data_IF_085948987083
#
_entry.id   IF_085948987083
#
_cell.length_a   1.000
_cell.length_b   1.000
_cell.length_c   1.000
_cell.angle_alpha   90.00
_cell.angle_beta   90.00
_cell.angle_gamma   90.00
#
_symmetry.space_group_name_H-M   'P 1'
#
loop_
_entity.id
_entity.type
_entity.pdbx_description
1 polymer ?
#
# COMPACT_ATOMS: atom_id res chain seq x y z
N UNK A 1 12.52 25.40 -3.25
CA UNK A 1 12.03 24.28 -3.48
C UNK A 1 10.47 24.54 -3.19
N UNK A 2 9.61 24.08 -3.38
CA UNK A 2 8.20 24.36 -3.09
C UNK A 2 7.71 23.26 -2.41
N UNK A 3 6.48 23.40 -1.31
CA UNK A 3 6.04 22.86 -1.00
C UNK A 3 5.74 21.77 -1.07
N UNK A 4 5.05 21.22 -2.38
CA UNK A 4 4.67 20.31 -4.08
C UNK A 4 5.55 19.97 -3.48
N UNK A 5 6.93 20.50 -3.99
CA UNK A 5 7.81 19.40 -4.27
C UNK A 5 8.11 18.35 -2.86
N UNK A 6 8.25 19.00 -1.72
CA UNK A 6 8.72 18.11 -0.51
C UNK A 6 7.52 16.82 -0.06
N UNK A 7 6.34 17.76 -0.37
CA UNK A 7 4.73 16.82 -0.44
C UNK A 7 5.17 15.20 -1.82
N UNK A 8 5.86 15.94 -2.83
CA UNK A 8 5.60 14.68 -3.70
C UNK A 8 6.66 13.60 -3.88
N UNK A 9 7.77 14.45 -2.90
CA UNK A 9 8.46 13.10 -2.47
C UNK A 9 8.39 12.04 -1.42
N UNK A 10 7.27 12.84 -0.52
CA UNK A 10 6.58 11.67 0.34
C UNK A 10 5.63 11.13 -0.13
N UNK A 11 4.68 11.61 -1.09
CA UNK A 11 3.82 10.73 -1.93
C UNK A 11 4.70 9.66 -2.85
N UNK A 12 5.62 9.98 -3.68
CA UNK A 12 6.35 8.56 -3.80
C UNK A 12 7.26 7.86 -2.56
N UNK A 13 7.44 8.22 -1.86
CA UNK A 13 7.65 7.06 -1.02
C UNK A 13 6.38 6.40 -0.02
N UNK A 14 5.20 6.93 0.24
CA UNK A 14 4.15 6.14 0.50
C UNK A 14 3.62 5.31 -0.42
N UNK A 15 4.13 5.69 -1.75
CA UNK A 15 3.45 4.26 -3.14
C UNK A 15 4.28 3.35 -3.05
N UNK A 16 5.36 3.16 -2.68
CA UNK A 16 6.23 1.96 -2.22
C UNK A 16 5.89 0.74 -1.64
N UNK A 17 4.46 1.66 -0.44
CA UNK A 17 3.71 0.65 0.74
C UNK A 17 2.39 0.82 -0.11
N UNK A 18 2.43 1.33 -0.73
CA UNK A 18 0.67 0.96 -0.89
C UNK A 18 0.32 -0.40 -1.09
N UNK A 19 -1.15 -0.50 -0.40
CA UNK A 19 -1.52 -1.96 -0.16
C UNK A 19 -1.08 -2.80 1.13
N UNK A 20 0.34 -2.50 1.11
CA UNK A 20 1.27 -3.33 2.32
C UNK A 20 0.43 -2.73 3.62
N UNK A 21 0.36 -2.01 3.30
CA UNK A 21 0.14 -1.59 5.01
C UNK A 21 -1.05 -1.60 5.68
N UNK A 22 -2.17 -2.55 5.29
CA UNK A 22 -3.45 -2.88 5.05
C UNK A 22 -3.67 -3.18 6.58
N UNK A 23 -4.64 -2.92 7.50
CA UNK A 23 -5.60 -2.11 7.19
C UNK A 23 -5.28 -0.57 7.59
N UNK A 24 -3.98 -0.55 7.87
CA UNK A 24 -3.95 1.32 7.66
C UNK A 24 -4.16 1.89 6.50
N UNK A 25 -3.48 3.24 5.80
CA UNK A 25 -3.53 4.03 5.00
C UNK A 25 -2.15 3.95 5.17
N UNK A 26 -1.44 3.95 3.81
CA UNK A 26 -0.27 4.39 2.71
C UNK A 26 0.18 5.75 3.27
N UNK A 27 1.06 6.21 3.88
CA UNK A 27 1.20 7.09 4.37
C UNK A 27 2.82 8.20 4.35
N UNK A 28 3.61 8.93 3.84
CA UNK A 28 4.35 9.35 3.76
C UNK A 28 4.85 10.56 4.32
N UNK A 29 5.95 11.07 4.54
CA UNK A 29 6.19 12.08 5.38
C UNK A 29 8.31 12.49 5.26
N UNK A 30 7.92 13.79 5.04
CA UNK A 30 9.44 14.53 4.66
C UNK A 30 9.43 15.25 5.71
N UNK A 31 11.01 15.52 6.15
CA UNK A 31 11.73 16.68 7.21
C UNK A 31 12.37 17.25 6.50
N UNK A 32 12.65 18.51 6.58
CA UNK A 32 13.43 19.21 5.83
C UNK A 32 13.86 20.64 6.75
N UNK A 33 14.95 21.00 7.05
CA UNK A 33 15.42 21.94 7.62
C UNK A 33 16.26 22.84 6.80
N UNK A 34 15.83 24.10 6.67
CA UNK A 34 16.19 25.55 5.56
C UNK A 34 16.12 24.82 4.47
N UNK A 35 15.74 24.21 4.14
CA UNK A 35 14.84 23.86 2.59
C UNK A 35 16.02 22.59 2.08
N UNK A 36 16.42 21.87 3.12
CA UNK A 36 17.23 20.83 2.82
C UNK A 36 16.50 19.62 3.28
N UNK A 37 16.64 18.76 2.70
CA UNK A 37 15.60 17.22 2.92
C UNK A 37 16.71 16.31 4.10
N UNK A 38 16.23 16.09 5.11
CA UNK A 38 16.73 15.62 6.18
C UNK A 38 16.31 13.46 6.09
N UNK A 39 15.20 13.61 5.88
CA UNK A 39 14.34 12.44 5.75
C UNK A 39 13.62 12.29 5.07
N UNK A 40 13.27 11.42 4.48
CA UNK A 40 11.73 10.67 3.75
C UNK A 40 11.56 9.63 3.70
N UNK A 41 10.65 9.05 4.85
CA UNK A 41 10.04 7.74 4.94
C UNK A 41 8.56 7.77 4.96
N UNK A 42 8.05 6.40 5.08
CA UNK A 42 6.47 6.05 5.00
C UNK A 42 5.83 4.93 5.95
N UNK A 43 4.85 4.58 6.17
CA UNK A 43 4.14 3.86 7.12
C UNK A 43 4.33 2.74 6.33
N UNK A 44 5.22 1.75 7.05
CA UNK A 44 5.65 -0.01 6.27
C UNK A 44 5.28 -0.52 6.39
N UNK A 45 3.57 -0.92 7.67
CA UNK A 45 3.22 -2.08 8.32
C UNK A 45 2.71 -1.76 9.40
N UNK A 46 0.96 -1.86 9.36
CA UNK A 46 -0.22 -1.88 10.34
C UNK A 46 0.59 -2.36 11.59
N UNK A 47 0.66 -1.42 12.53
CA UNK A 47 1.00 -1.84 14.07
C UNK A 47 2.49 -1.50 14.31
N UNK A 48 3.26 -0.67 13.20
CA UNK A 48 4.56 -0.17 13.51
C UNK A 48 4.56 1.20 13.46
N UNK A 49 5.66 2.01 13.85
CA UNK A 49 6.09 3.55 13.97
C UNK A 49 5.45 3.93 12.62
N UNK A 50 4.15 5.04 12.64
CA UNK A 50 3.92 5.97 11.41
C UNK A 50 5.10 6.86 10.55
N UNK A 51 4.75 7.27 9.51
CA UNK A 51 5.12 7.53 8.71
C UNK A 51 6.42 8.95 9.34
N UNK A 52 5.66 9.81 10.03
CA UNK A 52 6.10 10.81 11.01
C UNK A 52 7.20 10.31 11.79
N UNK A 53 6.85 9.64 12.69
CA UNK A 53 8.16 8.79 13.66
C UNK A 53 8.95 8.68 13.16
N UNK A 54 9.10 7.92 12.18
CA UNK A 54 10.00 7.50 11.12
C UNK A 54 10.90 8.35 10.56
N UNK A 55 10.20 9.53 9.95
CA UNK A 55 10.79 10.61 9.62
C UNK A 55 11.64 11.52 10.56
N UNK A 56 11.13 11.61 11.60
CA UNK A 56 11.70 12.07 13.09
C UNK A 56 13.10 11.40 13.41
N UNK A 57 12.84 10.16 13.16
CA UNK A 57 14.26 9.52 14.09
C UNK A 57 15.09 9.36 12.51
N UNK A 58 14.36 9.27 11.46
CA UNK A 58 15.85 9.48 10.50
C UNK A 58 16.32 10.93 10.10
N UNK A 59 15.83 11.95 10.05
CA UNK A 59 16.10 13.55 10.61
C UNK A 59 17.09 13.53 11.90
N UNK A 60 16.44 13.15 12.94
CA UNK A 60 17.40 12.88 14.54
C UNK A 60 18.99 12.15 14.11
N UNK A 61 18.79 11.19 13.60
CA UNK A 61 20.19 10.19 12.80
C UNK A 61 21.03 11.46 12.13
N UNK A 62 20.71 12.45 11.10
CA UNK A 62 21.01 13.00 10.40
C UNK A 62 21.76 13.96 10.27
N UNK A 63 20.46 14.82 11.79
CA UNK A 63 21.26 16.13 12.40
C UNK A 63 22.11 15.82 13.61
N UNK A 64 22.02 14.68 14.31
CA UNK A 64 22.76 14.06 15.34
C UNK A 64 24.46 13.93 15.07
N UNK A 65 24.23 13.43 13.90
CA UNK A 65 25.04 11.86 13.28
C UNK A 65 25.71 11.28 14.15
N UNK A 66 24.56 10.60 14.44
CA UNK A 66 24.45 9.48 16.02
C UNK A 66 22.69 8.48 15.48
N UNK A 67 23.57 7.29 15.44
CA UNK A 67 22.18 5.86 15.00
C UNK A 67 21.75 5.58 16.84
N UNK A 68 20.22 5.23 16.47
CA UNK A 68 19.66 5.00 17.75
C UNK A 68 19.81 3.38 17.67
N UNK A 69 19.68 2.98 19.09
CA UNK A 69 20.30 1.58 18.96
C UNK A 69 19.23 0.55 19.59
N UNK A 70 17.74 1.09 19.00
CA UNK A 70 16.76 0.35 18.61
C UNK A 70 15.96 -0.05 17.58
N UNK A 71 15.10 -1.18 17.53
CA UNK A 71 13.89 -0.65 16.42
C UNK A 71 13.20 0.46 16.20
N UNK A 72 13.37 1.49 14.96
CA UNK A 72 12.50 2.29 14.80
C UNK A 72 11.45 2.07 14.24
N UNK A 73 10.93 0.67 14.56
CA UNK A 73 9.39 0.14 13.75
C UNK A 73 8.72 -0.01 15.35
N UNK A 74 9.45 0.19 16.51
CA UNK A 74 8.50 -0.16 17.39
C UNK A 74 8.07 1.56 18.53
N UNK A 75 6.74 1.74 17.66
CA UNK A 75 6.08 2.83 17.70
C UNK A 75 6.38 3.92 19.19
N UNK A 76 6.19 2.34 20.60
CA UNK A 76 6.85 2.98 21.58
C UNK A 76 7.77 3.52 21.77
N UNK A 77 8.66 2.69 21.57
CA UNK A 77 10.37 3.36 21.82
C UNK A 77 10.83 4.58 21.37
N UNK A 78 10.15 4.35 19.92
CA UNK A 78 10.55 5.69 18.78
C UNK A 78 9.68 7.01 19.60
N UNK A 79 8.60 6.93 19.87
CA UNK A 79 8.04 8.11 20.36
C UNK A 79 8.67 8.12 21.78
N UNK A 80 8.82 7.45 22.75
CA UNK A 80 9.59 7.85 23.70
C UNK A 80 10.73 8.00 23.66
N UNK A 81 11.86 7.89 22.37
CA UNK A 81 12.52 8.47 22.40
C UNK A 81 12.79 10.44 21.99
N UNK A 82 12.04 10.37 20.90
CA UNK A 82 11.43 11.43 20.43
C UNK A 82 11.39 12.51 21.91
N UNK A 83 10.57 12.16 22.61
CA UNK A 83 10.03 13.25 23.66
C UNK A 83 10.92 13.13 24.63
N UNK A 84 11.78 12.69 24.94
CA UNK A 84 13.01 12.87 25.42
C UNK A 84 14.09 13.82 25.13
N UNK A 85 14.13 13.96 23.76
CA UNK A 85 14.65 14.89 23.26
C UNK A 85 14.84 16.56 23.54
N UNK A 86 15.88 17.66 23.30
CA UNK A 86 15.26 18.89 23.83
C UNK A 86 14.28 19.19 22.98
N UNK A 87 13.57 20.26 23.83
CA UNK A 87 12.12 20.51 23.00
C UNK A 87 12.33 22.00 21.81
N UNK A 88 13.51 22.32 21.44
CA UNK A 88 14.06 22.98 20.65
C UNK A 88 14.74 22.04 19.25
N UNK A 89 14.90 20.84 19.49
CA UNK A 89 16.11 19.97 18.96
C UNK A 89 15.05 20.38 17.60
N UNK A 90 13.93 19.82 17.07
CA UNK A 90 12.89 19.90 15.75
C UNK A 90 12.22 21.78 15.20
N UNK A 91 12.60 22.55 16.47
CA UNK A 91 12.19 23.30 16.13
C UNK A 91 12.03 24.54 14.94
N UNK A 92 13.13 24.41 13.58
CA UNK A 92 13.76 25.01 12.58
C UNK A 92 13.21 24.41 11.98
N UNK A 93 12.68 22.89 11.62
CA UNK A 93 12.28 21.90 11.01
C UNK A 93 10.91 21.69 10.47
N UNK A 94 10.43 21.65 9.15
CA UNK A 94 9.32 21.66 8.57
C UNK A 94 8.84 19.79 8.13
N UNK A 95 8.14 19.65 8.66
CA UNK A 95 8.02 17.85 8.50
C UNK A 95 6.13 18.10 7.37
N UNK A 96 6.68 17.65 6.27
CA UNK A 96 5.77 17.41 5.21
C UNK A 96 4.64 15.99 5.87
N UNK A 97 3.68 15.44 5.29
CA UNK A 97 2.90 14.69 5.53
C UNK A 97 1.86 14.41 4.60
N UNK A 98 1.35 13.46 3.90
CA UNK A 98 0.54 13.43 3.02
C UNK A 98 -0.77 13.30 3.74
N UNK A 99 -0.98 12.57 4.87
CA UNK A 99 -2.21 12.56 5.74
C UNK A 99 -2.41 13.24 6.70
N UNK A 100 -3.51 13.52 7.39
CA UNK A 100 -3.79 14.60 8.41
C UNK A 100 -2.99 13.55 9.58
N UNK A 101 -1.66 13.78 10.69
CA UNK A 101 -1.40 12.95 12.05
C UNK A 101 -2.40 12.69 12.84
N UNK A 102 -2.55 11.51 13.44
CA UNK A 102 -3.80 11.03 14.10
C UNK A 102 -3.88 11.58 15.46
N UNK A 103 -5.07 11.53 15.62
CA UNK A 103 -5.20 12.21 17.07
C UNK A 103 -5.51 11.34 18.16
N UNK A 104 -6.08 10.40 18.17
CA UNK A 104 -6.11 9.44 19.20
C UNK A 104 -4.87 8.18 19.49
N UNK A 105 -4.71 7.87 20.32
CA UNK A 105 -4.04 6.64 20.65
C UNK A 105 -4.48 4.89 20.78
N UNK A 106 -4.43 4.53 19.38
CA UNK A 106 -4.69 3.09 18.98
C UNK A 106 -3.59 2.00 19.30
N UNK A 107 -3.44 1.65 18.33
CA UNK A 107 -2.05 0.40 18.66
C UNK A 107 -0.99 1.19 18.99
N UNK A 108 -0.69 2.25 18.31
CA UNK A 108 0.52 3.22 18.44
C UNK A 108 -0.04 4.47 19.08
N UNK A 109 0.83 5.08 19.97
CA UNK A 109 1.07 6.77 20.19
C UNK A 109 0.26 7.55 19.20
N UNK A 110 -0.19 8.59 19.28
CA UNK A 110 -0.79 9.76 18.75
C UNK A 110 0.64 10.74 18.15
N UNK A 111 0.72 10.40 16.80
CA UNK A 111 1.30 11.70 16.07
C UNK A 111 1.19 13.22 16.27
N UNK A 112 -0.06 13.39 16.13
CA UNK A 112 -0.09 15.17 16.37
C UNK A 112 0.03 15.39 17.82
N UNK A 113 0.28 14.41 18.89
CA UNK A 113 0.35 14.67 19.87
C UNK A 113 1.72 14.91 20.73
N UNK A 114 3.00 13.89 19.01
CA UNK A 114 4.40 13.93 19.35
C UNK A 114 4.97 15.54 18.88
N UNK A 115 3.65 15.67 17.45
CA UNK A 115 4.25 16.79 16.77
C UNK A 115 4.08 18.42 17.38
N UNK A 116 3.20 18.11 18.46
CA UNK A 116 2.90 19.46 19.27
C UNK A 116 3.96 19.27 20.01
N UNK A 117 4.45 18.60 20.83
CA UNK A 117 5.64 18.22 21.90
C UNK A 117 6.86 19.02 21.49
N UNK A 118 7.45 18.53 20.21
CA UNK A 118 8.22 18.86 19.52
C UNK A 118 8.66 19.93 18.58
N UNK A 119 7.42 21.27 18.47
CA UNK A 119 7.26 22.57 18.38
C UNK A 119 7.81 22.40 17.33
N UNK A 120 8.03 21.62 16.25
CA UNK A 120 8.43 22.23 14.67
C UNK A 120 8.26 23.35 14.37
N UNK A 121 9.07 23.80 13.14
CA UNK A 121 8.29 25.14 12.52
C UNK A 121 7.15 25.29 12.18
N UNK A 122 6.90 24.28 11.28
CA UNK A 122 5.58 24.27 10.40
C UNK A 122 5.29 22.63 9.96
N UNK A 123 4.06 22.25 10.01
CA UNK A 123 3.73 20.76 9.72
C UNK A 123 2.98 21.33 8.50
N UNK A 124 3.10 20.66 7.53
CA UNK A 124 2.64 21.01 5.83
C UNK A 124 1.80 19.42 5.91
N UNK A 125 0.41 19.46 5.24
CA UNK A 125 -0.26 17.74 5.31
C UNK A 125 -1.21 18.60 3.87
N UNK A 126 -0.82 17.26 3.52
CA UNK A 126 -1.16 16.84 2.02
C UNK A 126 -2.99 16.89 2.48
N UNK A 127 -3.61 15.64 2.63
CA UNK A 127 -5.23 15.74 2.86
C UNK A 127 -5.59 15.90 4.46
N UNK A 128 -7.03 15.58 5.07
CA UNK A 128 -7.29 15.60 5.80
C UNK A 128 -7.75 14.08 5.95
N UNK A 129 -7.67 13.54 7.32
CA UNK A 129 -8.01 12.38 7.82
C UNK A 129 -9.46 12.27 7.73
N UNK A 130 -10.21 11.34 6.22
CA UNK A 130 -11.63 11.02 5.48
C UNK A 130 -12.35 10.66 6.04
N UNK A 131 -12.09 9.85 7.55
CA UNK A 131 -12.51 8.94 8.68
C UNK A 131 -13.17 9.68 9.86
N UNK A 132 -14.40 10.16 10.13
CA UNK A 132 -15.16 10.36 10.87
C UNK A 132 -14.75 10.09 12.07
N UNK A 133 -14.12 11.27 13.34
CA UNK A 133 -13.51 10.53 14.28
C UNK A 133 -12.12 10.93 14.89
N UNK A 134 -11.67 10.51 13.81
CA UNK A 134 -10.23 10.31 13.20
C UNK A 134 -9.40 11.69 12.80
N UNK A 135 -9.95 12.50 12.61
CA UNK A 135 -9.81 13.51 12.44
C UNK A 135 -9.55 14.75 13.21
N UNK A 136 -8.95 15.62 13.36
CA UNK A 136 -8.66 16.91 14.72
C UNK A 136 -6.96 16.59 15.32
N UNK A 137 -6.55 16.00 14.42
CA UNK A 137 -4.80 15.94 14.88
C UNK A 137 -4.36 17.65 14.47
N UNK A 138 -4.67 17.74 13.49
CA UNK A 138 -4.24 19.22 13.08
C UNK A 138 -4.46 20.69 14.18
N UNK A 139 -5.98 20.42 14.65
CA UNK A 139 -6.61 21.34 15.52
C UNK A 139 -5.61 21.62 16.96
N UNK A 140 -4.34 20.50 17.06
CA UNK A 140 -3.54 20.80 18.28
C UNK A 140 -1.98 21.10 17.78
N UNK A 141 -1.85 21.53 16.11
CA UNK A 141 -0.80 22.24 15.68
C UNK A 141 -0.37 23.27 15.88
N UNK A 142 0.51 23.93 15.75
CA UNK A 142 0.35 25.33 15.47
C UNK A 142 1.16 25.40 13.70
N UNK A 143 1.16 26.48 13.30
CA UNK A 143 1.60 27.01 12.16
C UNK A 143 1.29 25.24 10.87
N UNK A 144 0.26 25.04 10.87
CA UNK A 144 0.07 24.16 9.95
C UNK A 144 -0.45 24.52 8.39
N UNK A 145 -0.45 24.39 7.22
CA UNK A 145 -0.69 24.56 5.76
C UNK A 145 -1.29 22.94 5.41
N UNK A 146 -2.30 22.91 4.81
CA UNK A 146 -3.12 21.89 4.43
C UNK A 146 -3.49 21.96 2.91
N UNK A 147 -3.89 21.06 2.40
CA UNK A 147 -4.28 20.87 0.41
C UNK A 147 -2.81 20.94 0.08
N UNK A 148 -1.62 20.80 0.16
CA UNK A 148 -0.61 20.62 -0.78
C UNK A 148 -0.68 19.49 -1.17
N UNK A 149 -1.13 19.30 -3.12
CA UNK A 149 -1.10 18.16 -3.97
C UNK A 149 -2.39 17.70 -3.02
N UNK A 150 -3.55 17.81 -2.73
CA UNK A 150 -4.69 16.97 -2.08
C UNK A 150 -5.63 16.29 -2.44
N UNK A 151 -5.54 16.03 -4.15
CA UNK A 151 -6.15 15.23 -4.89
C UNK A 151 -5.01 14.03 -5.16
N UNK A 152 -3.86 14.07 -5.35
CA UNK A 152 -3.13 12.82 -5.40
C UNK A 152 -2.87 12.43 -3.80
N UNK A 153 -2.68 13.40 -2.86
CA UNK A 153 -3.11 12.26 -1.44
C UNK A 153 -4.48 11.49 -1.35
N UNK A 154 -5.39 12.44 -1.93
CA UNK A 154 -6.74 11.40 -1.55
C UNK A 154 -6.31 10.16 -2.43
N UNK A 155 -5.97 10.60 -3.40
CA UNK A 155 -5.79 9.48 -4.47
C UNK A 155 -5.05 8.17 -4.21
N UNK A 156 -4.14 8.48 -3.29
CA UNK A 156 -2.91 7.85 -2.16
C UNK A 156 -4.04 6.67 -1.27
N UNK A 157 -4.84 7.48 -0.58
CA UNK A 157 -6.33 6.92 0.18
C UNK A 157 -7.17 6.43 -0.21
N UNK A 158 -7.67 6.42 -1.26
CA UNK A 158 -8.84 5.90 -1.77
C UNK A 158 -8.61 4.26 -1.54
N UNK A 159 -8.01 2.97 -1.56
CA UNK A 159 -8.06 1.93 -1.15
C UNK A 159 -8.48 2.06 0.67
N UNK A 160 -7.94 2.61 1.35
CA UNK A 160 -8.05 2.76 2.40
C UNK A 160 -9.42 3.48 3.31
N UNK A 161 -10.29 4.17 2.37
CA UNK A 161 -11.63 4.66 2.55
C UNK A 161 -12.66 3.41 1.77
N UNK A 162 -12.25 2.85 1.16
CA UNK A 162 -13.01 1.54 0.66
C UNK A 162 -12.78 0.79 0.96
N UNK A 163 -11.91 -0.04 1.91
CA UNK A 163 -11.67 -0.90 2.64
C UNK A 163 -12.28 -0.81 3.93
N UNK A 164 -12.40 0.26 4.42
CA UNK A 164 -13.75 0.59 5.28
C UNK A 164 -14.83 0.23 5.62
N UNK A 165 -15.44 0.04 4.46
CA UNK A 165 -16.90 0.22 3.57
C UNK A 165 -17.53 -1.15 2.81
N UNK A 166 -16.39 -1.71 2.47
CA UNK A 166 -16.24 -2.87 1.24
C UNK A 166 -15.31 -3.33 1.05
N UNK A 167 -15.19 -4.29 0.74
CA UNK A 167 -14.13 -4.88 -0.37
C UNK A 167 -13.48 -3.46 -1.26
N UNK A 168 -11.79 -3.62 -1.13
CA UNK A 168 -10.86 -3.10 -2.21
C UNK A 168 -10.20 -4.13 -2.97
N UNK A 169 -10.95 -3.94 -4.07
CA UNK A 169 -10.74 -4.83 -5.29
C UNK A 169 -9.83 -4.68 -5.68
N UNK A 170 -8.55 -4.89 -5.93
CA UNK A 170 -7.47 -4.69 -6.60
C UNK A 170 -7.17 -6.17 -7.58
N UNK A 171 -6.99 -5.83 -9.06
CA UNK A 171 -6.78 -7.07 -10.01
C UNK A 171 -5.22 -6.80 -10.26
N UNK A 172 -4.55 -7.68 -10.01
CA UNK A 172 -3.13 -7.87 -10.09
C UNK A 172 -2.83 -8.52 -11.35
N UNK A 173 -1.82 -7.98 -12.35
CA UNK A 173 -1.95 -8.88 -13.69
C UNK A 173 -0.26 -8.46 -13.63
N UNK A 174 0.46 -9.92 -14.39
CA UNK A 174 1.41 -9.70 -15.17
C UNK A 174 2.08 -9.39 -16.70
N UNK A 175 2.46 -8.74 -17.26
CA UNK A 175 2.59 -9.37 -18.98
C UNK A 175 3.71 -8.77 -19.48
N UNK A 176 4.11 -8.80 -20.38
CA UNK A 176 5.35 -8.80 -21.02
C UNK A 176 5.22 -7.12 -22.03
N UNK A 177 6.16 -6.63 -22.27
CA UNK A 177 6.27 -5.31 -22.71
C UNK A 177 4.97 -5.42 -24.63
N UNK A 178 4.68 -6.41 -24.74
CA UNK A 178 3.90 -6.30 -26.21
C UNK A 178 2.66 -7.14 -25.87
N UNK A 179 2.27 -7.27 -24.44
CA UNK A 179 0.92 -7.70 -23.50
C UNK A 179 0.62 -8.79 -23.57
N UNK A 180 2.15 -9.94 -23.77
CA UNK A 180 1.77 -11.24 -23.48
C UNK A 180 1.75 -11.54 -21.92
N UNK A 181 0.66 -12.69 -21.40
CA UNK A 181 0.21 -12.96 -20.19
C UNK A 181 0.81 -14.50 -19.60
N UNK A 182 1.49 -15.27 -20.48
CA UNK A 182 1.59 -16.71 -20.37
C UNK A 182 2.98 -16.86 -20.55
N UNK A 183 3.27 -18.33 -20.47
CA UNK A 183 4.84 -18.55 -20.62
C UNK A 183 5.62 -18.72 -19.40
N UNK A 184 4.95 -18.77 -18.03
CA UNK A 184 5.49 -18.90 -17.05
C UNK A 184 6.14 -17.83 -16.07
N UNK A 185 6.84 -17.66 -15.08
CA UNK A 185 6.85 -16.47 -14.42
C UNK A 185 7.45 -15.31 -15.26
N UNK A 186 6.57 -14.24 -15.80
CA UNK A 186 7.20 -13.28 -16.51
C UNK A 186 7.68 -12.40 -15.56
N UNK A 187 7.44 -11.87 -14.04
CA UNK A 187 8.08 -10.54 -13.30
C UNK A 187 9.30 -11.07 -13.24
N UNK A 188 10.51 -9.88 -12.48
CA UNK A 188 11.35 -9.90 -11.75
C UNK A 188 11.09 -10.69 -10.42
N UNK A 189 12.31 -11.06 -9.95
CA UNK A 189 12.18 -11.80 -8.47
C UNK A 189 11.71 -10.69 -7.37
N UNK A 190 12.04 -9.31 -7.69
CA UNK A 190 11.71 -8.07 -7.19
C UNK A 190 10.12 -7.53 -6.91
N UNK A 191 9.41 -8.10 -7.84
CA UNK A 191 8.22 -7.81 -8.33
C UNK A 191 7.34 -9.12 -7.58
N UNK A 192 8.08 -10.13 -8.24
CA UNK A 192 7.37 -11.29 -7.62
C UNK A 192 7.34 -11.21 -5.73
N UNK A 193 8.69 -10.74 -5.02
CA UNK A 193 8.66 -10.72 -3.68
C UNK A 193 7.25 -9.24 -2.88
N UNK A 194 7.42 -8.10 -4.32
CA UNK A 194 6.16 -7.69 -3.76
C UNK A 194 4.81 -8.23 -3.91
N UNK A 195 4.27 -9.03 -4.87
CA UNK A 195 3.44 -9.65 -5.08
C UNK A 195 2.90 -10.62 -3.49
N UNK A 196 3.79 -11.13 -3.45
CA UNK A 196 3.95 -12.05 -1.75
C UNK A 196 3.62 -11.10 -0.54
N UNK A 197 4.21 -10.01 -0.68
CA UNK A 197 4.35 -9.12 0.19
C UNK A 197 2.64 -8.54 0.46
N UNK A 198 1.74 -8.64 -0.51
CA UNK A 198 0.79 -8.06 -0.89
C UNK A 198 0.01 -9.27 -0.25
N UNK A 199 0.32 -10.40 -0.73
CA UNK A 199 -0.64 -11.62 -0.72
C UNK A 199 -0.58 -12.14 1.08
N UNK A 200 0.30 -11.25 1.75
CA UNK A 200 0.48 -11.68 2.69
C UNK A 200 -0.17 -11.04 3.91
N UNK A 201 -0.71 -9.52 2.98
CA UNK A 201 -1.23 -8.63 3.68
C UNK A 201 -3.31 -8.58 3.85
N UNK A 202 -3.17 -9.09 2.53
CA UNK A 202 -5.02 -9.24 2.12
C UNK A 202 -5.77 -9.94 2.54
N UNK A 203 -6.84 -9.83 2.74
CA UNK A 203 -7.68 -10.61 3.49
C UNK A 203 -8.30 -11.80 2.84
N UNK A 204 -7.88 -11.66 1.44
CA UNK A 204 -8.52 -12.77 0.71
C UNK A 204 -7.94 -12.64 -0.93
N UNK A 205 -7.26 -13.73 -1.46
CA UNK A 205 -7.40 -13.75 -2.64
C UNK A 205 -8.24 -14.68 -3.73
N UNK A 206 -8.63 -13.80 -4.40
CA UNK A 206 -9.49 -14.26 -5.52
C UNK A 206 -9.42 -14.79 -6.93
N UNK A 207 -9.73 -15.58 -7.18
CA UNK A 207 -8.95 -16.51 -8.40
C UNK A 207 -10.01 -17.26 -9.17
N UNK A 208 -9.88 -17.48 -10.17
CA UNK A 208 -11.10 -18.30 -11.20
C UNK A 208 -10.71 -19.74 -11.00
N UNK A 209 -12.19 -20.51 -11.05
CA UNK A 209 -12.10 -22.18 -11.23
C UNK A 209 -11.31 -22.71 -12.13
N UNK A 210 -10.89 -22.20 -13.17
CA UNK A 210 -10.94 -22.40 -14.59
C UNK A 210 -9.28 -22.67 -14.35
N UNK A 211 -8.44 -21.29 -13.73
CA UNK A 211 -6.89 -21.22 -13.33
C UNK A 211 -6.53 -22.30 -12.41
N UNK A 212 -7.55 -22.55 -11.67
CA UNK A 212 -7.02 -23.66 -10.34
C UNK A 212 -7.43 -24.66 -11.49
N UNK A 213 -8.24 -25.17 -11.87
CA UNK A 213 -7.69 -26.45 -12.69
C UNK A 213 -6.85 -26.86 -13.63
N UNK A 214 -6.33 -25.83 -14.41
CA UNK A 214 -4.91 -25.59 -15.26
C UNK A 214 -3.43 -25.37 -14.76
N UNK A 215 -3.17 -24.51 -13.97
CA UNK A 215 -2.49 -24.32 -13.55
C UNK A 215 -2.16 -24.80 -12.48
N UNK A 216 -3.01 -25.20 -11.36
CA UNK A 216 -2.82 -26.43 -10.06
C UNK A 216 -1.91 -25.12 -9.08
N UNK A 217 -2.67 -24.12 -8.54
CA UNK A 217 -1.27 -23.62 -7.86
C UNK A 217 -1.16 -23.41 -6.90
N UNK A 218 -0.21 -23.03 -6.34
CA UNK A 218 -0.15 -22.97 -4.58
C UNK A 218 -0.50 -21.64 -4.30
N UNK A 219 -0.45 -20.47 -4.14
CA UNK A 219 -0.87 -18.83 -4.06
C UNK A 219 -0.61 -18.96 -2.68
N UNK A 220 0.48 -19.44 -2.38
CA UNK A 220 1.56 -18.73 -1.05
C UNK A 220 1.94 -17.48 -0.73
N UNK A 221 2.17 -17.23 -0.03
CA UNK A 221 3.52 -15.82 -0.04
C UNK A 221 5.06 -16.43 0.74
N UNK A 222 5.35 -17.07 -0.41
CA UNK A 222 7.03 -18.04 0.44
C UNK A 222 8.22 -16.92 -0.03
N UNK A 223 8.06 -16.04 -0.79
CA UNK A 223 8.79 -15.24 -0.44
C UNK A 223 9.46 -13.86 0.71
N UNK A 224 7.90 -14.06 1.44
CA UNK A 224 7.85 -13.11 2.57
C UNK A 224 7.81 -14.33 4.07
N UNK A 225 7.72 -13.90 4.69
CA UNK A 225 7.69 -14.65 6.26
C UNK A 225 6.44 -14.94 6.70
N UNK A 226 5.59 -14.18 6.27
CA UNK A 226 4.27 -14.26 6.54
C UNK A 226 2.76 -15.11 6.37
N UNK A 227 2.15 -15.46 6.80
CA UNK A 227 0.86 -15.97 7.06
C UNK A 227 0.40 -16.19 5.31
N UNK A 228 -0.16 -17.07 4.67
CA UNK A 228 -0.58 -17.41 2.72
C UNK A 228 -1.96 -16.66 3.30
N UNK A 229 -2.89 -16.15 2.21
CA UNK A 229 -4.22 -15.65 2.33
C UNK A 229 -4.96 -16.66 2.29
N UNK A 230 -5.97 -15.93 2.87
CA UNK A 230 -7.09 -17.20 2.42
C UNK A 230 -7.68 -17.38 1.22
N UNK A 231 -8.51 -18.12 0.43
CA UNK A 231 -8.31 -17.97 -0.89
C UNK A 231 -9.80 -18.36 -1.33
N UNK A 232 -10.52 -17.31 -1.76
CA UNK A 232 -11.86 -17.50 -2.74
C UNK A 232 -11.88 -18.01 -3.97
N UNK A 233 -12.05 -19.29 -4.51
CA UNK A 233 -12.54 -19.92 -5.99
C UNK A 233 -14.09 -19.38 -6.45
N UNK A 234 -13.57 -18.49 -7.25
CA UNK A 234 -15.10 -18.28 -8.14
C UNK A 234 -15.12 -19.18 -9.01
N UNK A 235 -16.11 -19.97 -9.07
CA UNK A 235 -16.64 -21.04 -9.65
C UNK A 235 -18.04 -21.58 -9.82
N UNK A 236 -18.78 -21.78 -10.67
CA UNK A 236 -20.02 -22.59 -10.46
C UNK A 236 -19.81 -23.94 -10.08
N UNK A 237 -18.94 -24.60 -10.09
CA UNK A 237 -18.91 -26.15 -10.25
C UNK A 237 -17.36 -26.47 -8.87
N UNK A 238 -17.25 -26.92 -7.95
CA UNK A 238 -16.45 -27.70 -7.41
C UNK A 238 -16.08 -29.15 -6.98
N UNK A 239 -15.59 -29.04 -8.43
CA UNK A 239 -14.70 -30.46 -9.01
C UNK A 239 -13.00 -30.41 -9.32
N UNK A 240 -13.13 -29.86 -7.83
CA UNK A 240 -11.12 -29.63 -7.89
C UNK A 240 -10.80 -30.72 -7.13
N UNK A 241 -9.40 -31.09 -7.70
CA UNK A 241 -8.05 -32.05 -7.12
C UNK A 241 -7.85 -31.56 -6.03
N UNK A 242 -8.47 -31.82 -4.34
CA UNK A 242 -7.99 -31.38 -3.56
C UNK A 242 -6.28 -32.23 -2.94
N UNK A 243 -5.76 -32.67 -4.00
CA UNK A 243 -4.45 -32.58 -3.79
C UNK A 243 -3.76 -31.63 -4.02
N UNK A 244 -3.49 -30.64 -4.72
CA UNK A 244 -2.75 -29.74 -5.34
C UNK A 244 -2.58 -28.90 -4.37
N UNK A 245 -1.61 -28.10 -4.37
CA UNK A 245 -0.96 -27.10 -3.15
C UNK A 245 -1.97 -26.41 -3.00
N UNK A 246 -2.80 -25.19 -3.22
CA UNK A 246 -3.83 -24.36 -3.20
C UNK A 246 -4.25 -25.46 -1.54
N UNK A 247 -4.60 -26.77 -1.29
CA UNK A 247 -5.28 -26.53 -0.53
C UNK A 247 -4.71 -27.95 0.38
N UNK A 248 -3.80 -27.42 1.01
CA UNK A 248 -2.62 -28.29 1.58
C UNK A 248 -1.52 -27.69 2.52
N UNK A 249 -1.96 -26.07 2.24
CA UNK A 249 -1.19 -24.91 2.74
C UNK A 249 -1.82 -25.13 4.54
N UNK A 250 -1.23 -25.13 5.47
CA UNK A 250 -1.67 -25.33 6.90
C UNK A 250 -2.43 -23.68 7.14
N UNK A 251 -3.18 -23.33 7.69
CA UNK A 251 -3.53 -22.16 8.57
C UNK A 251 -4.34 -21.04 7.73
N UNK A 252 -5.00 -21.93 6.49
CA UNK A 252 -5.69 -20.93 5.13
C UNK A 252 -6.75 -21.79 5.32
N UNK A 253 -8.18 -20.70 4.76
CA UNK A 253 -9.25 -21.11 4.58
C UNK A 253 -8.73 -20.94 2.95
N UNK A 254 -10.13 -22.40 2.30
CA UNK A 254 -10.46 -22.22 1.12
C UNK A 254 -11.60 -22.45 0.84
N UNK A 255 -12.30 -21.34 0.03
CA UNK A 255 -13.94 -21.19 -0.36
C UNK A 255 -14.22 -21.41 -1.34
N UNK A 256 -15.14 -21.71 -1.61
CA UNK A 256 -15.84 -22.06 -3.62
C UNK A 256 -16.84 -21.30 -3.86
N UNK A 257 -17.52 -20.39 -4.24
CA UNK A 257 -18.25 -19.52 -4.50
C UNK A 257 -18.70 -19.39 -6.04
N UNK A 258 -20.11 -18.83 -6.45
CA UNK A 258 -19.97 -18.87 -8.12
C UNK A 258 -21.29 -17.15 -8.03
N UNK A 259 -21.17 -16.76 -6.57
CA UNK A 259 -21.32 -15.58 -6.29
C UNK A 259 -20.37 -14.44 -5.26
N UNK A 260 -20.55 -13.21 -5.67
CA UNK A 260 -19.59 -11.94 -5.28
C UNK A 260 -20.07 -11.41 -4.05
N UNK A 261 -20.70 -11.58 -3.46
CA UNK A 261 -21.23 -11.26 -2.25
C UNK A 261 -20.51 -10.91 -1.32
N UNK A 262 -19.81 -11.74 -0.86
CA UNK A 262 -18.72 -11.36 -0.11
C UNK A 262 -17.69 -9.64 -0.07
N UNK A 263 -17.68 -9.47 -1.07
CA UNK A 263 -16.89 -8.29 -1.60
C UNK A 263 -18.01 -6.62 -1.32
N UNK A 264 -19.25 -7.64 -0.61
CA UNK A 264 -20.00 -5.93 0.36
C UNK A 264 -19.33 -5.88 1.30
N UNK A 265 -18.42 -6.88 2.15
CA UNK A 265 -18.08 -6.49 3.40
C UNK A 265 -16.48 -5.93 3.49
N UNK A 266 -16.10 -5.10 4.46
CA UNK A 266 -15.31 -4.53 4.52
C UNK A 266 -13.89 -5.28 4.97
N UNK A 267 -12.94 -4.98 3.76
CA UNK A 267 -11.63 -6.07 3.34
C UNK A 267 -10.62 -5.36 2.21
N UNK A 268 -9.80 -6.30 2.10
CA UNK A 268 -8.74 -6.48 1.08
C UNK A 268 -8.75 -7.39 0.04
N UNK A 269 -9.22 -7.23 -0.87
CA UNK A 269 -9.32 -8.39 -2.23
C UNK A 269 -8.33 -8.06 -3.14
N UNK A 270 -7.12 -9.30 -2.98
CA UNK A 270 -6.52 -9.26 -4.54
C UNK A 270 -7.23 -10.49 -5.45
N UNK A 271 -7.14 -10.22 -6.42
CA UNK A 271 -7.53 -10.63 -8.06
C UNK A 271 -6.48 -11.64 -8.89
N UNK A 272 -6.43 -12.73 -8.70
CA UNK A 272 -5.73 -13.16 -9.75
C UNK A 272 -6.19 -14.14 -11.25
N UNK A 273 -5.83 -13.66 -11.99
CA UNK A 273 -6.44 -14.75 -13.10
C UNK A 273 -6.12 -14.20 -14.73
N UNK A 274 -6.89 -14.25 -15.95
CA UNK A 274 -6.51 -14.21 -16.78
C UNK A 274 -8.18 -13.56 -17.09
N UNK A 275 -8.12 -13.14 -18.54
CA UNK A 275 -9.23 -12.39 -19.42
C UNK A 275 -10.46 -13.05 -18.63
N UNK A 276 -10.98 -14.33 -18.49
CA UNK A 276 -12.18 -14.55 -17.94
C UNK A 276 -12.39 -14.14 -16.72
N UNK A 277 -11.80 -14.18 -15.73
CA UNK A 277 -11.85 -13.44 -14.40
C UNK A 277 -12.11 -11.23 -14.46
N UNK A 278 -11.14 -11.10 -15.57
CA UNK A 278 -11.32 -9.26 -15.60
C UNK A 278 -12.73 -9.26 -16.24
N UNK A 279 -12.90 -9.89 -16.71
CA UNK A 279 -14.07 -9.89 -17.56
C UNK A 279 -15.56 -9.79 -16.75
N UNK A 280 -15.41 -10.84 -15.74
CA UNK A 280 -16.31 -11.46 -14.73
C UNK A 280 -16.45 -10.39 -13.71
N UNK A 281 -15.42 -9.39 -13.25
CA UNK A 281 -15.27 -8.80 -11.98
C UNK A 281 -15.37 -7.17 -12.33
N UNK A 282 -15.18 -6.95 -14.26
CA UNK A 282 -14.64 -5.65 -14.80
C UNK A 282 -15.11 -4.49 -13.68
N UNK A 283 -16.98 -4.42 -13.40
CA UNK A 283 -17.25 -3.71 -12.46
C UNK A 283 -17.12 -3.93 -11.33
N UNK A 284 -16.57 -4.94 -10.69
CA UNK A 284 -16.32 -4.94 -9.17
C UNK A 284 -14.55 -4.35 -8.56
N UNK A 285 -13.76 -4.22 -9.94
CA UNK A 285 -12.72 -3.85 -9.77
C UNK A 285 -12.16 -2.10 -9.42
N UNK A 286 -11.68 -1.95 -8.59
CA UNK A 286 -11.60 -0.61 -7.63
C UNK A 286 -10.12 -0.06 -8.71
N UNK A 287 -9.10 -0.40 -8.52
CA UNK A 287 -7.58 -0.75 -9.24
C UNK A 287 -6.98 -1.73 -9.60
N UNK A 288 -6.05 -1.76 -10.98
CA UNK A 288 -5.52 -2.47 -11.36
C UNK A 288 -4.15 -2.55 -11.23
N UNK A 289 -3.54 -3.44 -10.74
CA UNK A 289 -1.83 -3.14 -10.32
C UNK A 289 -1.52 -4.03 -11.42
N UNK A 290 -0.49 -3.31 -12.12
CA UNK A 290 0.17 -4.27 -13.81
C UNK A 290 1.64 -4.28 -13.10
N UNK A 291 2.72 -5.55 -13.67
CA UNK A 291 3.40 -5.78 -13.47
C UNK A 291 4.30 -6.04 -15.28
N UNK A 292 4.78 -4.64 -15.62
CA UNK A 292 5.11 -4.70 -17.19
C UNK A 292 6.89 -4.84 -17.49
N UNK A 293 7.18 -6.60 -17.56
CA UNK A 293 8.48 -7.02 -18.13
C UNK A 293 9.39 -6.70 -19.30
N UNK A 294 10.18 -6.26 -19.00
CA UNK A 294 11.08 -5.26 -20.50
C UNK A 294 11.31 -7.13 -21.20
N UNK A 295 10.15 -7.76 -21.73
CA UNK A 295 10.37 -8.74 -22.38
C UNK A 295 8.98 -8.45 -23.80
N UNK A 296 9.63 -8.80 -24.44
CA UNK A 296 8.91 -9.51 -25.88
C UNK A 296 8.45 -10.97 -25.86
N UNK A 297 7.08 -11.25 -26.00
CA UNK A 297 6.68 -12.62 -26.22
C UNK A 297 6.02 -13.18 -27.54
N UNK A 298 6.24 -14.40 -27.97
CA UNK A 298 5.34 -14.64 -29.14
C UNK A 298 3.83 -15.71 -28.27
N UNK A 299 3.92 -15.48 -27.36
CA UNK A 299 2.92 -16.34 -26.20
C UNK A 299 1.74 -16.35 -26.78
N UNK A 300 0.41 -16.56 -27.35
CA UNK A 300 -0.82 -16.48 -27.69
C UNK A 300 -1.66 -15.76 -26.97
N UNK A 301 -1.40 -15.88 -25.53
CA UNK A 301 -2.27 -15.70 -24.48
C UNK A 301 -2.51 -13.51 -24.36
N UNK A 302 -3.11 -13.02 -24.00
CA UNK A 302 -2.99 -11.72 -24.09
C UNK A 302 -4.50 -11.31 -23.22
N UNK A 303 -4.65 -10.30 -22.84
CA UNK A 303 -5.66 -9.60 -22.86
C UNK A 303 -6.64 -8.82 -23.77
N UNK A 304 -7.70 -8.91 -24.41
CA UNK A 304 -8.37 -8.83 -25.31
C UNK A 304 -9.58 -7.67 -25.04
N UNK A 305 -9.52 -7.28 -23.56
CA UNK A 305 -11.18 -7.03 -22.68
C UNK A 305 -10.58 -5.09 -23.59
N UNK A 306 -11.68 -4.66 -24.05
CA UNK A 306 -11.85 -3.13 -24.03
C UNK A 306 -11.39 -2.40 -22.74
N UNK A 307 -11.11 -1.72 -22.44
CA UNK A 307 -11.29 -1.07 -20.74
C UNK A 307 -10.29 0.50 -21.07
N UNK A 308 -10.81 1.42 -20.80
CA UNK A 308 -9.71 2.84 -20.72
C UNK A 308 -9.54 2.71 -18.80
N UNK A 309 -7.86 3.08 -18.67
CA UNK A 309 -7.55 3.02 -17.74
C UNK A 309 -6.97 4.81 -17.66
N UNK A 310 -6.71 5.05 -16.09
CA UNK A 310 -6.43 5.94 -15.86
C UNK A 310 -5.12 5.43 -14.94
N UNK A 311 -3.67 6.01 -15.29
CA UNK A 311 -2.21 5.75 -14.49
C UNK A 311 -2.51 6.20 -12.61
N UNK A 312 -2.37 6.14 -12.44
CA UNK A 312 -2.35 6.63 -10.69
C UNK A 312 -0.61 6.84 -10.29
N UNK A 313 0.13 6.03 -10.54
CA UNK A 313 1.13 6.16 -10.00
C UNK A 313 1.93 4.95 -11.29
N UNK A 314 3.29 5.26 -11.30
CA UNK A 314 4.03 4.46 -11.95
C UNK A 314 5.74 4.54 -11.56
N UNK A 315 6.20 3.33 -11.23
CA UNK A 315 7.31 2.76 -10.36
C UNK A 315 8.40 2.10 -11.00
N UNK A 316 9.33 1.93 -11.35
CA UNK A 316 10.17 1.08 -11.53
C UNK A 316 10.93 -0.19 -10.22
N UNK A 317 10.50 -1.11 -10.43
CA UNK A 317 10.83 -2.44 -9.38
C UNK A 317 11.99 -3.16 -9.81
N UNK A 318 13.07 -2.64 -9.89
CA UNK A 318 14.13 -3.73 -10.59
C UNK A 318 14.47 -3.35 -12.12
N UNK A 319 13.78 -4.43 -12.86
CA UNK A 319 13.59 -4.56 -14.60
C UNK A 319 12.43 -4.32 -14.97
N UNK A 320 11.13 -4.30 -14.13
CA UNK A 320 10.29 -4.34 -14.18
C UNK A 320 9.47 -2.81 -13.57
N UNK A 321 8.37 -2.31 -14.63
CA UNK A 321 7.38 -0.95 -14.75
C UNK A 321 6.45 -2.04 -13.10
N UNK A 322 6.36 -0.95 -12.47
CA UNK A 322 4.85 -1.70 -11.50
C UNK A 322 3.93 -0.19 -11.86
N UNK A 323 2.55 -0.68 -12.73
CA UNK A 323 2.05 0.51 -12.83
C UNK A 323 0.62 0.19 -12.06
N UNK A 324 0.06 1.24 -11.22
CA UNK A 324 -1.47 0.99 -10.37
C UNK A 324 -2.19 1.84 -11.30
N UNK A 325 -3.28 1.88 -11.73
CA UNK A 325 -4.09 2.65 -11.77
C UNK A 325 -5.81 2.37 -11.54
N UNK A 326 -6.80 2.98 -12.37
CA UNK A 326 -8.34 2.49 -12.32
C UNK A 326 -8.61 2.67 -13.37
N UNK A 327 -10.33 1.92 -13.39
CA UNK A 327 -10.99 2.61 -14.48
C UNK A 327 -11.59 3.48 -14.93
N UNK A 328 -11.33 4.18 -15.62
CA UNK A 328 -12.03 5.42 -15.64
C UNK A 328 -13.47 4.92 -16.98
N UNK A 329 -14.62 5.77 -16.74
CA UNK A 329 -15.75 5.59 -17.14
C UNK A 329 -15.38 5.72 -18.94
N UNK A 330 -16.53 5.11 -19.50
CA UNK A 330 -16.82 6.02 -21.42
C UNK A 330 -16.74 6.98 -21.11
#
# INVERSE_FOLDING_TARGET
MTDEFYMQLALNKAWEYQGLTYPNPAVGAVVTLEGKVLAIEAHQKAGNSHAEVLALISAYETLSQTSIDFNPQDAKQAHTFLLSLPKDFFSSCIIYVTLEPCSHTGKTPSCASLLESLALSRVVIGTKDPIIGHDGGMNRLSHTCVGILEEACQTLLEPFIIWQKRAFVLFKLAQTSNGRIGGGYLSSHTSLTHVHALREVCSTLLIGGNTVREDRPTLDCRFTSGKAPDVMIYSKEDNFDRNIPLFRIADRDVGIKDDLDFLTQPSFVIVEGGEGMLNALKEKIDWILIYQTPKLSTHHLSYNTTMNLAFLHCDKQDVDLVLWSRQIGH
#
